data_IF_147987408445
#
_entry.id   IF_147987408445
#
_cell.length_a   1.000
_cell.length_b   1.000
_cell.length_c   1.000
_cell.angle_alpha   90.00
_cell.angle_beta   90.00
_cell.angle_gamma   90.00
#
_symmetry.space_group_name_H-M   'P 1'
#
loop_
_entity.id
_entity.type
_entity.pdbx_description
1 polymer ?
#
# COMPACT_ATOMS: atom_id res chain seq x y z
N UNK A 1 -3.33 -6.10 -1.48
CA UNK A 1 -3.17 -6.10 -0.07
C UNK A 1 -3.38 -4.98 0.40
N UNK A 2 -4.56 -4.23 -0.03
CA UNK A 2 -5.03 -3.19 0.75
C UNK A 2 -4.67 -2.40 1.80
N UNK A 3 -5.38 -3.49 2.44
CA UNK A 3 -5.42 -3.61 4.29
C UNK A 3 -4.06 -3.76 5.23
N UNK A 4 -3.58 -4.75 4.21
CA UNK A 4 -2.08 -5.22 4.55
C UNK A 4 -1.15 -4.11 4.47
N UNK A 5 -1.21 -3.47 3.63
CA UNK A 5 -0.32 -2.69 3.12
C UNK A 5 -0.40 -1.13 4.21
N UNK A 6 -1.73 -1.33 4.63
CA UNK A 6 -1.88 0.33 5.40
C UNK A 6 -1.22 -0.41 7.04
N UNK A 7 -1.40 -1.52 7.19
CA UNK A 7 -1.10 -2.14 8.54
C UNK A 7 0.08 -2.09 8.35
N UNK A 8 1.10 -2.30 7.53
CA UNK A 8 2.21 -2.38 7.33
C UNK A 8 3.27 -0.82 7.51
N UNK A 9 2.08 0.07 6.50
CA UNK A 9 2.36 1.25 6.70
C UNK A 9 2.54 1.83 8.18
N UNK A 10 1.49 1.51 8.60
CA UNK A 10 1.39 1.84 10.42
C UNK A 10 2.53 1.57 11.33
N UNK A 11 2.65 0.23 11.33
CA UNK A 11 3.76 -0.60 12.06
C UNK A 11 5.46 0.06 11.44
N UNK A 12 5.95 0.69 10.46
CA UNK A 12 6.98 1.32 10.11
C UNK A 12 6.64 2.28 10.71
N UNK A 13 5.65 3.09 10.18
CA UNK A 13 5.32 4.83 10.74
C UNK A 13 5.80 4.88 12.43
N UNK A 14 5.47 3.77 13.23
CA UNK A 14 5.64 3.65 14.68
C UNK A 14 6.99 4.55 15.12
N UNK A 15 7.93 3.95 14.24
CA UNK A 15 9.23 4.24 14.36
C UNK A 15 9.87 5.30 13.94
N UNK A 16 8.82 6.35 13.07
CA UNK A 16 9.17 8.00 12.63
C UNK A 16 7.91 8.72 12.93
N UNK A 17 7.86 9.06 14.16
CA UNK A 17 6.49 9.82 14.46
C UNK A 17 6.63 11.57 13.98
N UNK A 18 7.91 11.77 13.38
CA UNK A 18 7.94 13.24 13.12
C UNK A 18 7.36 12.98 11.56
N UNK A 19 7.36 12.28 10.88
CA UNK A 19 6.65 11.91 9.74
C UNK A 19 5.43 11.40 9.71
N UNK A 20 4.35 12.50 9.15
CA UNK A 20 3.06 11.94 9.10
C UNK A 20 2.64 10.73 8.57
N UNK A 21 1.63 9.98 8.99
CA UNK A 21 1.56 8.79 9.04
C UNK A 21 0.84 8.13 8.06
N UNK A 22 -0.05 9.28 6.89
CA UNK A 22 -0.64 9.23 5.76
C UNK A 22 0.84 9.46 4.78
N UNK A 23 1.71 9.69 4.87
CA UNK A 23 3.25 9.64 4.30
C UNK A 23 3.66 8.21 3.89
N UNK A 24 3.32 8.09 4.77
CA UNK A 24 4.04 5.77 5.33
C UNK A 24 2.84 5.37 4.39
N UNK A 25 1.40 5.34 4.53
CA UNK A 25 0.52 5.12 3.75
C UNK A 25 0.63 4.85 2.59
N UNK A 26 0.68 6.39 2.01
CA UNK A 26 1.09 6.73 0.48
C UNK A 26 2.40 5.44 0.15
N UNK A 27 3.16 5.89 0.99
CA UNK A 27 4.68 5.14 0.68
C UNK A 27 4.49 3.66 0.09
N UNK A 28 3.46 2.84 1.32
CA UNK A 28 2.84 1.44 0.82
C UNK A 28 2.32 1.46 0.13
N UNK A 29 1.69 2.26 -0.59
CA UNK A 29 0.62 2.06 -1.69
C UNK A 29 1.40 2.57 -3.04
N UNK A 30 2.35 3.33 -3.01
CA UNK A 30 3.02 3.85 -4.34
C UNK A 30 3.28 2.81 -5.46
N UNK A 31 3.84 1.95 -4.95
CA UNK A 31 3.82 0.25 -6.27
C UNK A 31 2.35 0.38 -7.17
N UNK A 32 1.07 0.87 -6.81
CA UNK A 32 -0.54 0.22 -6.78
C UNK A 32 -0.37 1.90 -7.83
N UNK A 33 0.22 2.86 -7.19
CA UNK A 33 -0.24 4.17 -7.63
C UNK A 33 0.95 3.71 -9.45
N UNK A 34 1.27 3.29 -8.84
CA UNK A 34 2.08 3.32 -10.83
C UNK A 34 2.01 1.91 -11.21
N UNK A 35 1.21 1.01 -10.91
CA UNK A 35 0.45 0.44 -11.93
C UNK A 35 -0.56 0.99 -12.14
N UNK A 36 -1.38 1.23 -11.27
CA UNK A 36 -3.05 1.94 -12.12
C UNK A 36 -2.51 2.94 -12.93
N UNK A 37 -1.91 3.88 -12.98
CA UNK A 37 -0.78 4.70 -14.05
C UNK A 37 -0.54 4.30 -15.09
N UNK A 38 0.67 3.24 -15.09
CA UNK A 38 1.39 2.52 -16.06
C UNK A 38 0.10 1.81 -17.11
N UNK A 39 -0.55 1.08 -16.42
CA UNK A 39 -2.01 0.48 -17.09
C UNK A 39 -2.55 1.51 -18.17
N UNK A 40 -3.26 2.57 -17.39
CA UNK A 40 -3.62 3.77 -17.99
C UNK A 40 -2.65 4.70 -19.07
N UNK A 41 -1.59 4.38 -19.17
CA UNK A 41 -0.90 5.17 -20.00
C UNK A 41 -0.15 3.38 -20.80
N UNK A 42 -0.46 2.11 -20.68
CA UNK A 42 -0.47 1.33 -21.77
C UNK A 42 0.82 0.65 -21.56
N UNK A 43 1.99 1.09 -20.96
CA UNK A 43 2.85 0.24 -20.26
C UNK A 43 3.24 -0.97 -19.07
N UNK A 44 1.93 -1.22 -18.41
CA UNK A 44 1.89 -2.03 -17.89
C UNK A 44 0.32 -3.05 -18.16
N UNK A 45 -0.08 -3.98 -18.27
CA UNK A 45 -1.26 -4.59 -18.40
C UNK A 45 -1.68 -5.58 -17.24
N UNK A 46 -3.43 -5.29 -17.58
CA UNK A 46 -4.10 -6.29 -16.67
C UNK A 46 -4.87 -6.87 -17.41
N UNK A 47 -5.02 -8.11 -17.26
CA UNK A 47 -6.57 -9.33 -17.88
C UNK A 47 -7.79 -9.75 -16.73
N UNK A 48 -8.74 -9.21 -17.33
CA UNK A 48 -9.85 -9.65 -16.30
C UNK A 48 -9.83 -11.10 -16.70
N UNK A 49 -9.60 -12.33 -15.70
CA UNK A 49 -9.84 -14.22 -16.40
C UNK A 49 -11.51 -14.39 -16.94
N UNK A 50 -11.85 -14.86 -17.42
CA UNK A 50 -13.27 -15.52 -17.42
C UNK A 50 -14.19 -15.83 -16.48
N UNK A 51 -12.55 -16.96 -15.43
CA UNK A 51 -13.56 -17.45 -13.88
C UNK A 51 -13.43 -15.83 -12.54
N UNK A 52 -12.84 -15.20 -13.17
CA UNK A 52 -12.64 -13.81 -12.33
C UNK A 52 -14.24 -13.74 -11.00
N UNK A 53 -15.48 -13.96 -11.41
CA UNK A 53 -16.64 -14.37 -10.52
C UNK A 53 -16.42 -14.99 -9.42
N UNK A 54 -15.12 -16.18 -9.71
CA UNK A 54 -14.84 -17.21 -8.90
C UNK A 54 -13.66 -17.46 -8.01
N UNK A 55 -12.78 -16.40 -8.75
CA UNK A 55 -11.38 -16.57 -8.04
C UNK A 55 -11.35 -14.90 -7.56
N UNK A 56 -11.53 -14.06 -7.93
CA UNK A 56 -12.04 -12.78 -7.31
C UNK A 56 -10.12 -12.24 -7.96
N UNK A 57 -9.35 -12.76 -8.79
CA UNK A 57 -8.33 -12.35 -9.47
C UNK A 57 -8.05 -12.01 -10.34
N UNK A 58 -7.43 -11.15 -10.59
CA UNK A 58 -6.53 -10.63 -11.96
C UNK A 58 -5.35 -11.27 -12.25
N UNK A 59 -5.00 -11.41 -13.13
CA UNK A 59 -3.84 -11.85 -14.48
C UNK A 59 -3.00 -10.29 -14.50
N UNK A 60 -1.82 -10.23 -14.01
CA UNK A 60 -0.81 -8.75 -14.38
C UNK A 60 0.36 -9.28 -15.34
N UNK A 61 0.65 -8.22 -16.11
CA UNK A 61 2.15 -7.98 -16.43
C UNK A 61 2.66 -6.91 -16.03
N UNK A 62 3.11 -6.54 -14.93
CA UNK A 62 3.71 -5.11 -14.40
C UNK A 62 5.07 -5.44 -13.43
N UNK A 63 6.01 -5.06 -14.85
CA UNK A 63 7.54 -5.07 -14.49
C UNK A 63 7.92 -3.83 -14.07
N UNK A 64 7.36 -2.98 -14.22
CA UNK A 64 7.55 -1.53 -13.67
C UNK A 64 7.15 -0.94 -12.31
N UNK A 65 6.45 -1.00 -12.09
CA UNK A 65 5.40 -0.93 -10.43
C UNK A 65 6.27 -2.48 -10.02
N UNK A 66 5.86 -3.31 -9.72
CA UNK A 66 5.86 -4.62 -9.33
C UNK A 66 7.16 -5.81 -9.36
N UNK A 67 8.23 -5.05 -10.34
CA UNK A 67 9.21 -6.01 -10.58
C UNK A 67 10.18 -5.72 -9.22
N UNK A 68 10.84 -6.57 -8.69
CA UNK A 68 11.87 -6.73 -7.65
C UNK A 68 12.80 -5.64 -7.60
N UNK A 69 13.19 -5.33 -8.85
CA UNK A 69 14.20 -4.06 -9.32
C UNK A 69 13.33 -2.79 -9.43
N UNK A 70 12.12 -2.82 -10.20
CA UNK A 70 11.65 -1.85 -9.83
C UNK A 70 11.35 -1.22 -8.58
N UNK A 71 10.60 -1.79 -7.69
CA UNK A 71 10.35 -1.68 -6.13
C UNK A 71 11.96 -1.41 -5.58
N UNK A 72 12.63 -1.91 -5.99
CA UNK A 72 14.32 -1.19 -4.97
C UNK A 72 14.19 0.38 -5.39
N UNK A 73 13.93 0.57 -6.90
CA UNK A 73 14.11 2.02 -6.99
C UNK A 73 13.47 2.47 -6.40
N UNK A 74 12.17 2.39 -6.89
CA UNK A 74 10.69 3.05 -6.45
C UNK A 74 11.05 3.64 -4.60
N UNK A 75 11.55 2.40 -4.15
CA UNK A 75 12.22 2.66 -2.82
C UNK A 75 12.98 4.00 -2.34
N UNK A 76 14.14 3.59 -3.14
CA UNK A 76 15.23 4.69 -3.15
C UNK A 76 14.67 5.78 -3.47
N UNK A 77 14.04 5.77 -4.95
CA UNK A 77 13.41 7.37 -5.17
C UNK A 77 12.64 7.84 -3.86
N UNK A 78 11.57 6.92 -3.02
CA UNK A 78 10.94 7.46 -2.08
C UNK A 78 11.20 7.89 -0.85
N UNK A 79 12.93 7.43 -0.67
CA UNK A 79 13.78 7.35 0.40
C UNK A 79 14.60 8.87 0.06
N UNK A 80 15.03 9.23 -1.62
CA UNK A 80 15.39 10.20 -1.84
C UNK A 80 14.89 11.53 -1.70
N UNK A 81 13.69 11.47 -2.23
CA UNK A 81 12.43 12.38 -1.84
C UNK A 81 12.23 13.08 -0.20
N UNK A 82 12.45 11.94 0.01
CA UNK A 82 12.00 12.72 1.85
C UNK A 82 13.63 13.03 2.00
N UNK A 83 14.76 12.53 1.83
CA UNK A 83 15.86 13.38 2.80
C UNK A 83 15.96 14.57 1.81
N UNK A 84 15.72 14.79 0.02
CA UNK A 84 15.42 16.36 -0.27
C UNK A 84 14.64 17.41 -0.05
N UNK A 85 13.45 16.65 -0.03
CA UNK A 85 12.62 17.58 0.20
C UNK A 85 11.33 17.73 1.63
N UNK A 86 11.58 16.61 2.37
CA UNK A 86 10.99 17.13 3.55
C UNK A 86 11.05 17.96 4.85
N UNK A 87 10.19 18.75 4.86
CA UNK A 87 10.58 20.24 5.68
C UNK A 87 10.60 19.66 7.40
N UNK A 88 11.86 20.33 7.98
CA UNK A 88 11.71 20.06 9.67
C UNK A 88 12.33 19.19 10.29
N UNK A 89 12.83 18.14 9.67
CA UNK A 89 13.50 16.88 9.82
C UNK A 89 15.34 17.16 9.57
N UNK A 90 15.48 18.30 10.30
CA UNK A 90 16.84 18.64 10.44
C UNK A 90 17.73 17.81 11.21
N UNK A 91 17.52 17.06 11.86
CA UNK A 91 17.48 15.51 12.76
C UNK A 91 16.79 14.54 12.61
N UNK A 92 17.89 13.29 11.97
CA UNK A 92 17.03 11.97 11.29
C UNK A 92 16.33 12.19 10.19
N UNK A 93 16.90 12.79 9.66
CA UNK A 93 16.37 12.56 7.56
C UNK A 93 16.78 11.39 6.96
N UNK A 94 17.75 10.73 7.88
CA UNK A 94 18.55 9.62 7.17
C UNK A 94 16.82 8.45 7.84
N UNK A 95 17.10 8.18 9.63
CA UNK A 95 15.90 7.26 9.38
C UNK A 95 14.55 7.38 8.88
N UNK A 96 13.93 8.56 8.44
CA UNK A 96 12.78 8.97 7.95
C UNK A 96 12.85 8.64 6.45
N UNK A 97 13.84 8.64 5.86
CA UNK A 97 13.87 8.29 4.39
C UNK A 97 14.06 6.90 4.15
N UNK A 98 15.20 6.13 5.15
CA UNK A 98 15.28 4.59 5.33
C UNK A 98 13.65 3.69 5.61
N UNK A 99 13.03 4.30 6.55
CA UNK A 99 11.63 4.05 6.64
C UNK A 99 10.57 4.16 5.61
N UNK A 100 10.82 5.34 4.97
CA UNK A 100 9.84 5.58 3.66
C UNK A 100 10.01 4.74 3.13
N UNK A 101 11.05 4.44 2.59
CA UNK A 101 11.48 3.52 1.29
C UNK A 101 11.50 2.05 2.03
N UNK A 102 11.78 1.73 3.28
CA UNK A 102 11.13 0.88 3.62
C UNK A 102 9.49 0.23 3.07
N UNK A 103 8.87 1.20 3.75
CA UNK A 103 7.28 1.11 3.66
C UNK A 103 6.83 0.77 2.25
N UNK A 104 7.77 1.66 0.94
CA UNK A 104 7.66 1.37 -0.15
C UNK A 104 8.10 -0.42 -0.54
N UNK A 105 9.38 -0.67 0.01
CA UNK A 105 9.16 -1.98 -0.26
C UNK A 105 8.83 -3.20 0.48
N UNK A 106 7.77 -2.84 1.43
CA UNK A 106 7.16 -3.76 2.35
C UNK A 106 6.18 -4.34 1.04
N UNK A 107 5.62 -2.98 0.77
CA UNK A 107 4.70 -3.82 -0.18
C UNK A 107 4.74 -4.77 -1.49
N UNK A 108 5.86 -4.65 -1.97
CA UNK A 108 6.34 -5.69 -2.73
C UNK A 108 6.78 -7.35 -2.07
N UNK A 109 7.34 -7.04 -1.08
CA UNK A 109 7.22 -8.45 0.01
C UNK A 109 5.84 -8.99 0.58
N UNK A 110 4.91 -8.02 0.51
CA UNK A 110 3.37 -8.54 1.48
C UNK A 110 2.72 -9.21 -0.18
N UNK A 111 3.04 -8.47 -1.26
CA UNK A 111 2.69 -8.83 -2.49
C UNK A 111 3.33 -10.74 -3.00
N UNK A 112 4.82 -10.46 -2.51
CA UNK A 112 5.67 -12.03 -3.00
C UNK A 112 4.57 -12.89 -2.13
N UNK A 113 3.69 -12.62 -0.97
CA UNK A 113 3.20 -13.70 -0.02
C UNK A 113 1.87 -14.27 -1.06
N UNK A 114 0.98 -13.07 -1.38
CA UNK A 114 -0.22 -13.49 -1.83
C UNK A 114 -0.36 -14.15 -3.11
N UNK A 115 0.18 -13.15 -4.21
CA UNK A 115 0.35 -13.24 -5.30
C UNK A 115 1.20 -15.08 -5.96
N UNK A 116 0.52 -15.23 -6.84
CA UNK A 116 0.59 -16.53 -7.87
C UNK A 116 2.32 -16.09 -8.26
N UNK A 117 3.29 -17.03 -8.65
CA UNK A 117 4.22 -16.24 -9.22
C UNK A 117 4.10 -15.93 -10.58
N UNK A 118 3.70 -14.74 -10.21
CA UNK A 118 4.07 -13.54 -11.12
C UNK A 118 4.81 -12.17 -11.01
N UNK A 119 5.27 -12.13 -9.79
CA UNK A 119 6.18 -10.73 -9.84
C UNK A 119 7.47 -10.95 -10.31
N UNK A 120 7.51 -10.47 -11.54
CA UNK A 120 9.01 -10.70 -12.10
C UNK A 120 10.27 -10.31 -11.82
N UNK A 121 11.21 -10.54 -11.11
CA UNK A 121 12.62 -10.03 -10.42
C UNK A 121 13.00 -8.74 -10.92
N UNK A 122 12.92 -8.94 -12.46
CA UNK A 122 13.30 -7.51 -13.47
C UNK A 122 12.76 -7.26 -14.33
N UNK A 123 13.09 -7.15 -15.65
CA UNK A 123 11.66 -7.12 -16.43
C UNK A 123 11.06 -8.24 -16.45
N UNK A 124 10.03 -8.50 -17.87
CA UNK A 124 8.92 -8.53 -18.07
C UNK A 124 8.76 -10.18 -18.12
N UNK A 125 10.19 -10.60 -18.99
CA UNK A 125 10.63 -11.92 -18.97
C UNK A 125 11.46 -11.91 -18.08
N UNK A 126 11.46 -11.73 -17.17
CA UNK A 126 12.88 -12.46 -15.92
C UNK A 126 11.71 -13.53 -14.96
N UNK A 127 12.14 -14.12 -14.32
CA UNK A 127 12.21 -15.67 -13.55
C UNK A 127 10.83 -14.60 -12.57
N UNK A 128 9.72 -15.17 -12.68
CA UNK A 128 8.58 -14.78 -11.38
C UNK A 128 8.37 -15.33 -10.38
N UNK A 129 8.14 -14.55 -9.19
CA UNK A 129 8.06 -15.31 -7.65
C UNK A 129 6.38 -15.10 -7.72
N UNK A 130 6.19 -15.15 -6.05
CA UNK A 130 4.94 -15.58 -5.68
C UNK A 130 4.39 -16.80 -4.60
N UNK A 131 4.28 -16.56 -3.42
CA UNK A 131 4.20 -17.71 -2.50
C UNK A 131 2.28 -18.30 -2.84
N UNK A 132 1.65 -17.00 -3.67
CA UNK A 132 0.30 -17.63 -3.81
C UNK A 132 -0.74 -18.04 -2.51
N UNK A 133 -0.87 -17.36 -1.81
CA UNK A 133 -1.83 -17.34 -0.64
C UNK A 133 -3.56 -16.79 -1.17
N UNK A 134 -3.21 -16.32 -2.09
CA UNK A 134 -4.92 -15.71 -2.81
C UNK A 134 -5.66 -17.38 -3.20
N UNK A 135 -4.34 -18.38 -3.19
CA UNK A 135 -5.30 -19.86 -3.89
C UNK A 135 -6.29 -20.21 -2.85
N UNK A 136 -5.68 -19.64 -1.85
CA UNK A 136 -6.80 -20.06 -0.36
C UNK A 136 -6.80 -18.94 0.05
N UNK A 137 -8.37 -18.13 -0.16
CA UNK A 137 -8.85 -17.13 0.38
C UNK A 137 -9.14 -16.51 1.71
N UNK A 138 -9.77 -17.66 2.59
CA UNK A 138 -9.08 -17.44 4.04
C UNK A 138 -7.97 -17.45 4.76
N UNK A 139 -7.38 -17.50 3.69
CA UNK A 139 -5.85 -17.39 4.57
C UNK A 139 -5.05 -16.48 4.16
N UNK A 140 -5.25 -15.62 2.95
CA UNK A 140 -5.41 -14.49 2.52
C UNK A 140 -5.46 -13.39 3.27
N UNK A 141 -6.98 -13.62 3.72
CA UNK A 141 -7.58 -12.59 4.53
C UNK A 141 -7.45 -12.47 5.81
N UNK A 142 -6.99 -13.51 6.11
CA UNK A 142 -6.60 -13.47 7.89
C UNK A 142 -5.28 -13.04 7.48
N UNK A 143 -4.23 -13.35 6.75
CA UNK A 143 -3.12 -12.62 6.74
C UNK A 143 -3.71 -10.91 6.77
N UNK A 144 -4.09 -10.30 5.60
CA UNK A 144 -4.69 -8.91 5.60
C UNK A 144 -5.41 -8.26 7.01
N UNK A 145 -6.11 -9.27 8.09
CA UNK A 145 -6.78 -8.53 9.35
C UNK A 145 -5.09 -8.91 9.95
N UNK A 146 -4.43 -9.59 9.98
CA UNK A 146 -3.35 -10.02 10.86
C UNK A 146 -2.61 -8.91 10.99
N UNK A 147 -1.97 -8.49 9.44
CA UNK A 147 -1.18 -7.45 9.17
C UNK A 147 -1.74 -6.05 9.73
N UNK A 148 -2.77 -5.71 9.67
CA UNK A 148 -3.69 -4.49 9.68
C UNK A 148 -3.40 -4.51 11.52
N UNK A 149 -4.64 -5.57 12.55
CA UNK A 149 -3.96 -5.52 13.53
C UNK A 149 -3.23 -5.25 14.45
N UNK A 150 -2.01 -5.75 13.83
CA UNK A 150 -0.56 -5.70 14.33
C UNK A 150 -0.20 -3.98 14.09
N UNK A 151 -0.71 -3.74 12.57
CA UNK A 151 0.02 -2.05 12.69
C UNK A 151 -0.92 -1.31 13.20
N UNK A 152 -1.74 -1.32 13.61
CA UNK A 152 -3.03 -0.51 14.47
C UNK A 152 -2.45 -0.63 16.59
N UNK A 153 -1.96 -1.68 16.30
CA UNK A 153 -1.53 -2.01 18.11
C UNK A 153 -0.14 -1.18 18.11
N UNK A 154 0.16 -1.38 17.18
CA UNK A 154 1.87 -0.98 17.51
C UNK A 154 1.82 0.66 17.22
N UNK A 155 1.20 0.82 16.25
CA UNK A 155 1.10 2.51 15.89
C UNK A 155 0.32 3.35 17.36
N UNK A 156 -0.74 2.44 17.17
CA UNK A 156 -1.84 3.82 17.81
C UNK A 156 -2.21 4.07 19.35
N UNK A 157 -1.37 3.33 20.02
CA UNK A 157 -1.43 3.62 21.78
C UNK A 157 -0.60 4.63 21.56
N UNK A 158 0.83 4.54 20.99
CA UNK A 158 2.19 5.64 20.90
C UNK A 158 1.90 6.98 20.35
N UNK A 159 1.04 6.48 19.18
CA UNK A 159 0.69 7.98 17.99
C UNK A 159 0.80 9.57 19.24
N UNK A 160 1.64 10.47 18.99
CA UNK A 160 1.47 12.09 19.53
C UNK A 160 -0.26 12.98 19.10
N UNK A 161 -1.13 11.25 18.62
CA UNK A 161 -2.33 11.94 18.07
C UNK A 161 -3.67 12.13 19.29
N UNK A 162 -4.25 12.89 18.94
CA UNK A 162 -5.46 13.10 20.02
C UNK A 162 -6.52 12.05 20.34
N UNK A 163 -7.39 11.47 21.21
CA UNK A 163 -8.11 10.48 20.98
C UNK A 163 -9.03 10.80 19.97
N UNK A 164 -9.40 11.82 19.77
CA UNK A 164 -10.70 11.38 18.39
C UNK A 164 -9.81 11.39 17.19
N UNK A 165 -8.33 11.74 16.73
CA UNK A 165 -7.41 11.35 15.56
C UNK A 165 -7.57 9.77 15.76
N UNK A 166 -6.94 9.13 17.35
CA UNK A 166 -6.86 7.64 16.63
C UNK A 166 -7.94 6.50 16.93
N UNK A 167 -9.43 7.51 17.98
CA UNK A 167 -10.31 6.62 17.08
C UNK A 167 -10.70 6.65 16.00
N UNK A 168 -10.69 7.51 14.98
CA UNK A 168 -11.10 7.67 13.70
C UNK A 168 -10.00 6.91 12.50
N UNK A 169 -8.79 7.30 12.64
CA UNK A 169 -7.86 6.41 12.23
C UNK A 169 -8.01 4.89 12.19
N UNK A 170 -8.63 4.45 13.74
CA UNK A 170 -8.51 3.12 14.06
C UNK A 170 -10.23 2.84 12.93
N UNK A 171 -11.29 3.33 13.11
CA UNK A 171 -12.47 3.25 12.50
C UNK A 171 -12.01 3.64 10.70
N UNK A 172 -11.34 4.46 10.10
CA UNK A 172 -10.80 4.22 8.65
C UNK A 172 -10.02 2.87 8.49
N UNK A 173 -9.46 1.96 9.35
CA UNK A 173 -8.56 1.57 9.02
C UNK A 173 -9.24 0.00 8.94
N UNK A 174 -10.26 0.21 9.80
CA UNK A 174 -11.49 -1.47 9.82
C UNK A 174 -12.08 -1.02 8.75
N UNK A 175 -13.06 0.44 8.20
CA UNK A 175 -13.60 0.37 7.03
C UNK A 175 -12.61 -0.22 5.86
N UNK A 176 -11.49 0.66 5.52
CA UNK A 176 -10.09 0.04 4.56
C UNK A 176 -10.43 -1.94 4.85
N UNK A 177 -10.53 -2.36 5.84
CA UNK A 177 -10.70 -3.83 6.03
C UNK A 177 -11.31 -4.22 5.33
N UNK A 178 -13.19 -4.00 5.80
CA UNK A 178 -14.10 -4.61 5.34
C UNK A 178 -14.14 -3.77 3.44
N UNK A 179 -13.78 -3.01 3.15
CA UNK A 179 -13.85 -2.34 1.90
C UNK A 179 -13.32 -3.61 1.07
N UNK A 180 -12.07 -4.09 1.76
CA UNK A 180 -10.82 -5.36 1.13
C UNK A 180 -11.54 -6.64 1.00
N UNK A 181 -11.99 -7.07 2.67
CA UNK A 181 -12.66 -8.63 2.61
C UNK A 181 -13.77 -8.50 1.46
N UNK A 182 -15.09 -6.90 1.29
CA UNK A 182 -15.84 -6.91 0.67
C UNK A 182 -15.35 -7.41 -1.02
N UNK A 183 -14.19 -6.80 -1.31
CA UNK A 183 -14.00 -6.64 -2.72
C UNK A 183 -12.96 -7.97 -3.27
N UNK A 184 -12.74 -8.29 -2.01
CA UNK A 184 -11.78 -10.03 -2.28
C UNK A 184 -12.63 -11.51 -2.44
N UNK A 185 -14.08 -11.39 -1.85
CA UNK A 185 -15.01 -12.17 -1.80
C UNK A 185 -16.25 -11.85 -2.57
N UNK A 186 -17.00 -10.86 -2.79
CA UNK A 186 -18.17 -10.41 -3.49
C UNK A 186 -18.24 -9.32 -4.44
N UNK A 187 -17.04 -8.84 -5.00
CA UNK A 187 -16.76 -7.74 -6.21
C UNK A 187 -17.21 -8.65 -7.67
N UNK A 188 -18.66 -7.47 -8.39
CA UNK A 188 -18.32 -8.76 -9.05
C UNK A 188 -17.41 -7.71 -10.20
N UNK A 189 -16.96 -8.59 -11.63
CA UNK A 189 -15.95 -8.61 -12.57
C UNK A 189 -16.12 -6.84 -12.99
N UNK A 190 -15.08 -6.11 -13.30
CA UNK A 190 -14.95 -4.53 -12.83
C UNK A 190 -15.38 -4.43 -14.66
N UNK A 191 -15.80 -3.45 -14.90
CA UNK A 191 -16.95 -3.26 -16.58
C UNK A 191 -15.36 -3.03 -17.14
N UNK A 192 -14.72 -2.65 -17.02
CA UNK A 192 -13.67 -2.60 -18.08
C UNK A 192 -12.35 -2.49 -16.87
N UNK A 193 -11.32 -2.81 -17.39
CA UNK A 193 -9.20 -2.29 -16.63
C UNK A 193 -9.69 -0.98 -16.68
N UNK A 194 -9.87 -0.03 -17.98
CA UNK A 194 -9.90 1.28 -17.37
C UNK A 194 -11.08 1.73 -15.94
N UNK A 195 -12.20 1.17 -16.43
CA UNK A 195 -13.10 1.77 -14.86
C UNK A 195 -12.36 0.49 -13.57
N UNK A 196 -11.65 -0.09 -13.69
CA UNK A 196 -10.82 -0.41 -12.26
C UNK A 196 -9.28 0.66 -11.93
N UNK A 197 -8.76 0.80 -13.04
CA UNK A 197 -7.54 1.66 -12.75
C UNK A 197 -7.59 3.20 -12.63
N UNK A 198 -9.22 3.47 -12.60
CA UNK A 198 -9.88 4.80 -12.25
C UNK A 198 -10.21 4.88 -10.98
N UNK A 199 -11.21 3.54 -10.57
CA UNK A 199 -11.48 3.65 -8.99
C UNK A 199 -10.32 3.49 -8.04
N UNK A 200 -9.62 2.15 -8.65
CA UNK A 200 -8.44 2.06 -7.67
C UNK A 200 -7.40 3.04 -7.17
N UNK A 201 -7.10 4.01 -8.50
CA UNK A 201 -6.26 5.16 -8.53
C UNK A 201 -7.20 6.03 -7.37
N UNK A 202 -8.73 6.44 -7.45
CA UNK A 202 -9.30 7.29 -7.03
C UNK A 202 -9.63 6.66 -5.39
N UNK A 203 -9.78 5.36 -5.10
CA UNK A 203 -9.79 4.90 -3.91
C UNK A 203 -8.52 5.14 -3.20
N UNK A 204 -7.12 4.77 -3.46
CA UNK A 204 -5.91 4.82 -3.06
C UNK A 204 -5.96 6.62 -2.61
N UNK A 205 -6.26 7.67 -3.59
CA UNK A 205 -5.90 8.47 -3.13
C UNK A 205 -6.60 9.43 -2.31
N UNK A 206 -8.00 8.71 -1.91
CA UNK A 206 -9.06 8.99 -0.79
C UNK A 206 -8.49 8.54 0.51
N UNK A 207 -7.69 7.23 0.56
CA UNK A 207 -7.02 6.19 1.93
C UNK A 207 -6.04 6.79 2.43
N UNK A 208 -5.09 8.01 1.09
CA UNK A 208 -4.25 8.71 1.43
C UNK A 208 -4.33 10.31 2.02
N UNK A 209 -5.59 10.63 1.57
CA UNK A 209 -5.68 12.07 1.79
C UNK A 209 -6.38 12.00 3.77
N UNK A 210 -7.13 10.97 3.30
CA UNK A 210 -8.00 10.85 5.22
C UNK A 210 -6.40 10.37 5.90
N UNK A 211 -5.91 9.46 5.71
CA UNK A 211 -4.83 9.31 6.86
C UNK A 211 -3.77 10.31 7.14
N UNK A 212 -3.71 11.51 5.51
CA UNK A 212 -2.68 12.04 5.84
C UNK A 212 -3.51 13.81 6.93
N UNK A 213 -5.14 13.74 6.61
CA UNK A 213 -5.17 14.42 7.55
C UNK A 213 -5.79 14.16 8.98
N UNK A 214 -5.75 13.24 9.37
CA UNK A 214 -6.14 12.16 10.31
C UNK A 214 -4.51 12.24 11.59
N UNK A 215 -3.48 12.24 10.54
CA UNK A 215 -1.88 11.82 11.17
C UNK A 215 -1.38 12.91 11.15
N UNK A 216 -2.00 14.15 11.14
CA UNK A 216 -1.29 15.97 11.07
C UNK A 216 -1.30 16.40 12.85
N UNK A 217 -0.19 16.73 13.13
CA UNK A 217 0.16 16.38 14.38
C UNK A 217 -0.59 18.32 14.72
N UNK A 218 -1.00 18.47 16.32
CA UNK A 218 -1.41 19.82 16.80
C UNK A 218 -0.98 21.32 16.49
N UNK A 219 0.46 20.90 15.70
CA UNK A 219 0.95 22.16 16.08
C UNK A 219 1.39 22.54 14.04
N UNK A 220 0.90 21.73 13.20
CA UNK A 220 1.35 21.82 12.28
C UNK A 220 0.20 22.91 11.68
N UNK A 221 -0.99 23.66 12.72
CA UNK A 221 -1.85 24.40 12.08
C UNK A 221 -1.47 25.76 11.80
N UNK A 222 -0.10 26.45 12.39
CA UNK A 222 0.21 27.88 12.47
C UNK A 222 1.33 27.45 11.72
N UNK A 223 1.47 27.11 10.65
CA UNK A 223 2.53 27.93 9.42
C UNK A 223 1.72 27.92 8.03
#
# INVERSE_FOLDING_TARGET
>A
MLAGHVGAALAIGRAERRVNVGAFVFAALLLDVVLWLSVLLGWESIAIPPDFASTHQLEFVFPYSHGLLASIAWSALAAAAIFIWYPGLMEGKLSAAVLVGAAVFSHWLLDALVHVPELPLGGASSMKVGLGLWKSMPVALAAEVFILVVGLCLFVPGASLSRAKKYWLTVLSLLILAFTVAGMIAAPPPPSVIAMAASSLVTIIVVCALDCWLGRLPNERRT
#
